data_IF_542505692222
#
_entry.id   IF_542505692222
#
_cell.length_a   1.000
_cell.length_b   1.000
_cell.length_c   1.000
_cell.angle_alpha   90.00
_cell.angle_beta   90.00
_cell.angle_gamma   90.00
#
_symmetry.space_group_name_H-M   'P 1'
#
loop_
_entity.id
_entity.type
_entity.pdbx_description
1 polymer ?
#
# COMPACT_ATOMS: atom_id res chain seq x y z
N UNK A 1 12.36 13.16 11.06
CA UNK A 1 12.24 12.47 12.34
C UNK A 1 13.05 12.15 13.24
N UNK A 2 13.57 10.98 13.42
CA UNK A 2 14.42 10.25 14.11
C UNK A 2 15.95 10.80 14.26
N UNK A 3 16.56 11.26 13.17
CA UNK A 3 17.61 12.05 13.27
C UNK A 3 17.81 13.98 13.55
N UNK A 4 16.60 14.69 13.76
CA UNK A 4 16.46 15.85 14.18
C UNK A 4 15.80 16.18 15.64
N UNK A 5 15.55 15.45 16.10
CA UNK A 5 14.21 15.21 17.31
C UNK A 5 15.07 14.45 18.47
N UNK A 6 15.33 15.00 19.40
CA UNK A 6 15.65 14.05 20.82
C UNK A 6 14.10 13.06 20.91
N UNK A 7 14.87 12.08 21.45
CA UNK A 7 14.23 10.89 22.02
C UNK A 7 12.82 10.76 22.71
N UNK A 8 12.54 11.72 23.47
CA UNK A 8 11.63 12.22 24.03
C UNK A 8 10.49 12.91 23.31
N UNK A 9 10.82 13.67 22.21
CA UNK A 9 9.73 14.43 21.37
C UNK A 9 9.47 13.73 20.30
N UNK A 10 10.21 12.63 20.18
CA UNK A 10 10.50 11.94 18.64
C UNK A 10 8.62 11.14 18.63
N UNK A 11 8.28 10.19 19.78
CA UNK A 11 7.02 10.12 20.18
C UNK A 11 6.09 11.21 19.60
N UNK A 12 6.10 12.00 19.95
CA UNK A 12 5.20 12.98 20.09
C UNK A 12 4.98 14.04 17.81
N UNK A 13 5.98 13.58 17.70
CA UNK A 13 6.08 13.70 16.07
C UNK A 13 5.72 12.87 15.70
N UNK A 14 5.77 11.78 16.16
CA UNK A 14 5.70 10.74 15.29
C UNK A 14 3.75 10.79 14.99
N UNK A 15 3.25 10.96 16.09
CA UNK A 15 1.82 10.99 16.92
C UNK A 15 1.65 12.27 15.81
N UNK A 16 2.04 13.42 15.80
CA UNK A 16 1.70 14.51 14.86
C UNK A 16 1.89 13.45 13.47
N UNK A 17 2.55 13.35 12.81
CA UNK A 17 2.93 12.80 11.65
C UNK A 17 1.44 11.50 11.00
N UNK A 18 1.32 10.94 12.53
CA UNK A 18 0.55 10.39 12.03
C UNK A 18 -1.24 11.08 11.63
N UNK A 19 -1.44 12.34 12.07
CA UNK A 19 -2.23 13.01 11.60
C UNK A 19 -2.47 13.57 10.57
N UNK A 20 -0.86 14.20 10.06
CA UNK A 20 -1.35 14.81 9.23
C UNK A 20 -1.42 14.33 7.70
N UNK A 21 -2.02 12.72 7.61
CA UNK A 21 -2.37 12.41 6.37
C UNK A 21 -4.03 12.51 6.89
N UNK A 22 -4.48 11.70 8.02
CA UNK A 22 -6.08 11.63 8.51
C UNK A 22 -6.94 13.18 7.81
N UNK A 23 -6.51 13.85 8.27
CA UNK A 23 -7.53 15.31 8.27
C UNK A 23 -7.31 15.57 6.58
N UNK A 24 -6.44 16.11 5.79
CA UNK A 24 -6.64 15.89 4.27
C UNK A 24 -7.36 14.33 3.70
N UNK A 25 -7.10 13.51 4.18
CA UNK A 25 -8.59 12.02 4.10
C UNK A 25 -9.77 12.45 4.44
N UNK A 26 -9.95 13.07 4.73
CA UNK A 26 -11.18 13.55 5.70
C UNK A 26 -11.70 14.68 4.71
N UNK A 27 -11.08 15.52 5.07
CA UNK A 27 -11.71 17.02 4.56
C UNK A 27 -11.67 16.92 2.91
N UNK A 28 -10.50 16.44 2.65
CA UNK A 28 -10.12 16.64 0.96
C UNK A 28 -10.97 15.85 -0.09
N UNK A 29 -11.46 14.60 0.05
CA UNK A 29 -12.80 14.59 -1.50
C UNK A 29 -13.70 15.58 -1.24
N UNK A 30 -14.30 15.84 -0.01
CA UNK A 30 -15.69 16.55 0.25
C UNK A 30 -15.22 18.17 -0.15
N UNK A 31 -14.01 18.35 -0.13
CA UNK A 31 -13.83 19.78 -0.47
C UNK A 31 -13.33 20.13 -2.19
N UNK A 32 -12.15 19.18 -2.64
CA UNK A 32 -12.05 18.63 -3.85
C UNK A 32 -13.36 18.58 -4.40
N UNK A 33 -14.09 17.47 -4.32
CA UNK A 33 -15.96 17.26 -4.95
C UNK A 33 -16.94 18.67 -5.39
N UNK A 34 -16.88 19.22 -3.99
CA UNK A 34 -17.35 20.62 -3.96
C UNK A 34 -16.91 21.25 -5.14
N UNK A 35 -15.22 21.80 -4.60
CA UNK A 35 -15.30 22.56 -6.10
C UNK A 35 -14.54 21.91 -7.31
N UNK A 36 -14.95 20.52 -7.75
CA UNK A 36 -14.99 20.41 -8.96
C UNK A 36 -16.43 20.44 -9.48
N UNK A 37 -17.33 20.30 -8.53
CA UNK A 37 -18.57 20.45 -9.08
C UNK A 37 -19.01 21.83 -9.51
N UNK A 38 -18.98 23.24 -8.94
CA UNK A 38 -18.96 24.33 -8.67
C UNK A 38 -18.44 25.41 -9.52
N UNK A 39 -17.00 25.24 -9.72
CA UNK A 39 -15.85 25.87 -9.74
C UNK A 39 -15.31 25.01 -11.30
N UNK A 40 -14.31 23.89 -11.00
CA UNK A 40 -13.03 23.38 -12.43
C UNK A 40 -12.63 22.57 -11.26
N UNK A 41 -12.47 21.29 -12.01
CA UNK A 41 -11.50 20.42 -11.58
C UNK A 41 -10.17 20.66 -11.88
N UNK A 42 -9.66 21.63 -12.73
CA UNK A 42 -8.63 22.55 -12.58
C UNK A 42 -7.61 23.21 -11.34
N UNK A 43 -8.99 23.86 -10.68
CA UNK A 43 -8.97 24.52 -9.41
C UNK A 43 -8.10 23.29 -7.94
N UNK A 44 -8.71 22.44 -8.15
CA UNK A 44 -8.45 21.52 -6.89
C UNK A 44 -6.79 20.91 -7.44
N UNK A 45 -6.15 20.43 -8.55
CA UNK A 45 -4.89 20.52 -8.86
C UNK A 45 -4.15 22.08 -8.52
N UNK A 46 -4.46 23.10 -8.96
CA UNK A 46 -3.92 24.22 -8.85
C UNK A 46 -3.59 24.74 -7.40
N UNK A 47 -4.95 24.32 -6.39
CA UNK A 47 -4.67 24.64 -5.77
C UNK A 47 -3.66 24.11 -4.51
N UNK A 48 -3.24 23.15 -5.20
CA UNK A 48 -1.99 21.81 -4.52
C UNK A 48 -0.91 22.75 -4.84
N UNK A 49 -0.65 22.97 -5.51
CA UNK A 49 0.67 23.69 -5.70
C UNK A 49 1.42 24.56 -4.94
N UNK A 50 0.79 25.68 -4.45
CA UNK A 50 0.98 26.43 -3.39
C UNK A 50 1.17 25.91 -2.20
N UNK A 51 0.79 24.83 -1.77
CA UNK A 51 0.61 23.98 -0.36
C UNK A 51 1.78 23.50 -0.30
N UNK A 52 2.09 22.62 -1.94
CA UNK A 52 3.53 21.87 -1.55
C UNK A 52 4.64 22.90 -1.79
N UNK A 53 4.43 23.87 -2.69
CA UNK A 53 5.16 25.22 -2.42
C UNK A 53 5.70 25.50 -1.17
N UNK A 54 4.89 25.83 -0.45
CA UNK A 54 5.20 26.23 1.05
C UNK A 54 5.42 25.35 1.81
N UNK A 55 4.89 24.33 2.05
CA UNK A 55 5.75 23.20 2.28
C UNK A 55 7.11 22.57 2.17
N UNK A 56 7.45 22.68 1.26
CA UNK A 56 8.78 22.87 0.51
C UNK A 56 10.00 23.76 1.15
N UNK A 57 8.97 24.92 0.70
CA UNK A 57 9.79 26.25 1.32
C UNK A 57 9.75 26.24 3.00
N UNK A 58 8.85 25.46 3.76
CA UNK A 58 9.90 25.34 5.17
C UNK A 58 10.20 24.15 5.49
N UNK A 59 10.52 23.04 4.91
CA UNK A 59 10.85 21.72 5.27
C UNK A 59 12.47 21.29 5.02
N UNK A 60 12.58 22.06 2.98
CA UNK A 60 13.61 21.86 2.01
C UNK A 60 15.25 22.09 3.36
N UNK A 61 14.86 23.71 3.70
CA UNK A 61 15.94 24.16 4.24
C UNK A 61 16.68 23.28 5.25
N UNK A 62 15.75 23.21 6.09
CA UNK A 62 15.98 21.88 7.40
C UNK A 62 16.47 20.63 7.35
N UNK A 63 16.08 20.14 5.75
CA UNK A 63 16.35 19.27 5.37
C UNK A 63 18.03 18.91 4.87
N UNK A 64 18.36 20.29 4.22
CA UNK A 64 19.99 20.75 4.01
C UNK A 64 20.36 20.58 5.21
N UNK A 65 20.34 21.00 5.77
CA UNK A 65 20.54 21.38 7.72
C UNK A 65 21.26 20.18 8.26
N UNK A 66 20.58 19.49 8.03
CA UNK A 66 21.11 17.98 8.39
C UNK A 66 22.12 17.07 7.76
N UNK A 67 22.32 17.74 6.45
CA UNK A 67 23.58 16.84 6.38
C UNK A 67 23.64 15.60 5.59
N UNK A 68 24.13 14.49 5.39
CA UNK A 68 24.26 13.55 4.99
C UNK A 68 24.61 12.71 6.20
N UNK A 69 23.70 11.20 6.52
CA UNK A 69 23.86 10.49 7.48
C UNK A 69 25.49 10.21 7.77
N UNK A 70 25.94 10.18 9.03
CA UNK A 70 27.10 9.94 9.17
C UNK A 70 27.76 8.80 8.85
N UNK A 71 26.66 7.45 8.84
CA UNK A 71 27.07 5.81 8.81
C UNK A 71 26.60 5.32 7.39
N UNK A 72 26.65 6.43 6.13
CA UNK A 72 26.43 6.20 4.84
C UNK A 72 27.44 5.74 4.43
N UNK A 73 27.54 4.39 4.40
CA UNK A 73 28.27 3.67 3.72
C UNK A 73 28.31 3.73 1.92
N UNK A 74 29.24 4.24 1.13
CA UNK A 74 29.41 4.25 -0.56
C UNK A 74 28.50 2.93 -0.82
N UNK A 75 27.23 2.88 -1.14
CA UNK A 75 26.25 1.88 -1.74
C UNK A 75 26.56 2.21 -3.61
N UNK A 76 26.46 1.41 -3.89
CA UNK A 76 26.20 1.15 -5.88
C UNK A 76 24.54 2.01 -5.95
N UNK A 77 24.75 3.37 -6.88
CA UNK A 77 23.48 3.73 -6.90
C UNK A 77 22.27 2.65 -7.86
N UNK A 78 21.22 2.88 -7.14
CA UNK A 78 20.24 2.11 -7.46
C UNK A 78 19.16 3.03 -8.29
N UNK A 79 19.68 3.85 -9.03
CA UNK A 79 18.92 5.28 -9.34
C UNK A 79 18.71 4.82 -10.72
N UNK A 80 19.90 3.85 -11.70
CA UNK A 80 19.44 3.54 -12.84
C UNK A 80 18.36 2.26 -13.26
N UNK A 81 18.89 1.28 -11.99
CA UNK A 81 17.46 0.05 -11.65
C UNK A 81 16.37 0.81 -11.26
N UNK A 82 16.14 1.87 -10.64
CA UNK A 82 14.65 1.88 -10.03
C UNK A 82 14.15 2.90 -11.57
N UNK A 83 14.99 3.83 -12.49
CA UNK A 83 14.21 4.58 -13.67
C UNK A 83 14.10 2.94 -14.44
N UNK A 84 14.57 2.04 -14.72
CA UNK A 84 14.61 1.07 -15.66
C UNK A 84 13.55 0.60 -15.20
N UNK A 85 13.16 0.17 -13.98
CA UNK A 85 11.96 -0.47 -13.85
C UNK A 85 10.83 0.76 -13.78
N UNK A 86 10.35 2.23 -13.40
CA UNK A 86 9.67 2.65 -13.58
C UNK A 86 9.26 3.35 -14.82
N UNK A 87 10.54 2.93 -15.87
CA UNK A 87 10.05 3.04 -17.58
C UNK A 87 9.17 1.56 -17.79
N UNK A 88 9.78 0.61 -17.61
CA UNK A 88 9.26 -0.71 -17.92
C UNK A 88 7.55 -0.78 -17.45
N UNK A 89 7.32 -0.26 -16.15
CA UNK A 89 5.90 -0.33 -15.48
C UNK A 89 5.08 0.68 -16.31
N UNK A 90 5.52 2.09 -16.78
CA UNK A 90 5.52 3.06 -17.40
C UNK A 90 4.50 2.53 -18.99
N UNK A 91 6.20 1.79 -19.95
CA UNK A 91 5.48 1.15 -20.76
C UNK A 91 4.40 0.09 -20.68
N UNK A 92 4.47 -0.72 -19.74
CA UNK A 92 3.58 -1.70 -19.90
C UNK A 92 2.30 -1.37 -19.20
N UNK A 93 1.94 -0.46 -18.38
CA UNK A 93 0.89 0.35 -18.20
C UNK A 93 -0.04 0.83 -19.47
N UNK A 94 0.97 1.80 -20.23
CA UNK A 94 1.16 2.71 -21.26
C UNK A 94 -0.06 1.56 -22.39
N UNK A 95 0.72 0.56 -22.61
CA UNK A 95 0.33 -0.57 -23.47
C UNK A 95 -0.95 -1.21 -23.17
N UNK A 96 -1.14 -1.75 -21.59
CA UNK A 96 -2.53 -1.86 -21.23
C UNK A 96 -3.43 -1.02 -21.47
N UNK A 97 -3.36 0.06 -21.50
CA UNK A 97 -4.36 1.62 -21.85
C UNK A 97 -4.98 2.69 -22.72
N UNK A 98 -3.38 2.20 -24.05
CA UNK A 98 -3.57 2.49 -25.18
C UNK A 98 -5.13 2.28 -26.22
N UNK A 99 -5.67 0.93 -25.90
CA UNK A 99 -6.76 0.22 -26.72
C UNK A 99 -6.32 0.20 -27.79
N UNK A 100 -5.28 0.64 -29.06
CA UNK A 100 -4.94 -0.14 -30.13
C UNK A 100 -3.81 -1.46 -29.72
N UNK A 101 -4.75 -2.67 -30.20
CA UNK A 101 -3.63 -3.68 -30.67
C UNK A 101 -2.50 -3.65 -30.71
N UNK A 102 -2.06 -2.77 -31.91
CA UNK A 102 -0.53 -2.96 -32.52
C UNK A 102 0.66 -2.06 -32.16
N UNK A 103 0.05 -0.92 -30.93
CA UNK A 103 1.01 -0.51 -29.52
C UNK A 103 0.77 -1.16 -28.17
N UNK A 104 -0.16 -1.72 -28.15
CA UNK A 104 -0.49 -2.55 -26.94
C UNK A 104 0.42 -3.59 -26.34
N UNK A 105 0.30 -5.02 -27.41
CA UNK A 105 1.16 -5.83 -27.39
C UNK A 105 2.83 -5.99 -27.55
N UNK A 106 3.71 -5.19 -28.37
CA UNK A 106 4.73 -4.37 -28.05
C UNK A 106 5.10 -3.53 -26.72
N UNK A 107 4.09 -2.55 -26.26
CA UNK A 107 4.04 -1.96 -25.13
C UNK A 107 4.43 -2.75 -23.91
N UNK A 108 3.69 -3.91 -23.82
CA UNK A 108 3.44 -4.88 -22.74
C UNK A 108 4.43 -5.74 -22.77
N UNK A 109 5.27 -6.44 -24.24
CA UNK A 109 6.37 -7.10 -23.35
C UNK A 109 7.41 -6.73 -23.85
N UNK A 110 7.74 -5.44 -24.17
CA UNK A 110 8.65 -4.67 -23.71
C UNK A 110 8.73 -4.15 -22.41
N UNK A 111 7.62 -3.73 -21.54
CA UNK A 111 7.36 -3.15 -20.37
C UNK A 111 7.83 -4.18 -19.20
N UNK A 112 7.69 -5.53 -19.70
CA UNK A 112 7.80 -6.56 -18.85
C UNK A 112 9.33 -7.07 -19.32
N UNK A 113 9.88 -6.76 -20.01
CA UNK A 113 11.48 -7.33 -20.34
C UNK A 113 12.28 -5.77 -20.11
N UNK A 114 11.64 -4.74 -19.90
CA UNK A 114 12.52 -4.28 -19.13
C UNK A 114 12.10 -4.26 -17.87
N UNK A 115 11.10 -4.12 -17.44
CA UNK A 115 11.08 -4.02 -15.61
C UNK A 115 11.35 -5.19 -15.20
N UNK A 116 11.77 -6.31 -15.74
CA UNK A 116 11.87 -7.75 -15.35
C UNK A 116 13.11 -8.26 -14.09
N UNK A 117 14.28 -7.89 -15.10
CA UNK A 117 15.41 -7.53 -14.01
C UNK A 117 15.81 -6.23 -13.16
N UNK A 118 15.28 -5.23 -13.19
CA UNK A 118 14.64 -4.28 -12.16
C UNK A 118 14.24 -5.33 -10.70
N UNK A 119 13.25 -5.71 -11.31
CA UNK A 119 12.25 -6.39 -10.24
C UNK A 119 12.90 -7.24 -9.70
N UNK A 120 13.56 -7.63 -10.00
CA UNK A 120 14.18 -9.31 -9.20
C UNK A 120 15.37 -8.33 -8.48
N UNK A 121 15.85 -7.90 -8.60
CA UNK A 121 17.48 -7.23 -8.39
C UNK A 121 16.38 -6.05 -6.75
N UNK A 122 15.85 -5.21 -7.17
CA UNK A 122 14.84 -4.27 -6.00
C UNK A 122 14.38 -5.31 -5.10
N UNK A 123 13.55 -6.16 -5.51
CA UNK A 123 12.52 -7.07 -4.41
C UNK A 123 13.37 -8.22 -3.86
N UNK A 124 13.13 -8.67 -2.42
CA UNK A 124 13.50 -9.98 -1.80
C UNK A 124 13.54 -11.47 -3.02
N UNK A 125 14.35 -11.92 -2.69
CA UNK A 125 14.62 -13.64 -3.22
C UNK A 125 13.21 -14.09 -2.56
N UNK A 126 12.62 -14.79 -4.04
CA UNK A 126 11.42 -16.12 -3.14
C UNK A 126 10.14 -14.74 -3.19
N UNK A 127 9.97 -13.53 -3.70
CA UNK A 127 8.99 -12.45 -3.21
C UNK A 127 7.50 -13.26 -4.35
N UNK A 128 7.83 -13.45 -5.26
CA UNK A 128 6.96 -13.99 -6.14
C UNK A 128 6.29 -15.42 -5.72
N UNK A 129 7.06 -16.35 -4.88
CA UNK A 129 6.56 -17.54 -4.39
C UNK A 129 5.41 -17.56 -3.00
N UNK A 130 5.74 -15.88 -2.44
CA UNK A 130 5.68 -15.65 -0.84
C UNK A 130 6.21 -16.56 -0.08
N UNK A 131 7.76 -16.64 -0.40
CA UNK A 131 8.87 -17.42 0.97
C UNK A 131 8.70 -16.99 1.92
N UNK A 132 8.77 -17.43 3.29
CA UNK A 132 8.35 -17.44 4.75
C UNK A 132 9.49 -16.02 5.00
N UNK A 133 8.87 -15.05 5.75
CA UNK A 133 9.72 -14.12 6.33
C UNK A 133 9.31 -12.30 5.35
N UNK A 134 10.66 -12.04 5.09
CA UNK A 134 10.91 -10.72 4.34
C UNK A 134 9.95 -10.81 3.31
N UNK A 135 10.88 -11.64 2.45
CA UNK A 135 9.70 -12.33 1.12
C UNK A 135 8.02 -12.08 1.00
N UNK A 136 7.64 -13.30 2.36
CA UNK A 136 6.38 -12.86 2.18
C UNK A 136 5.79 -11.51 2.33
N UNK A 137 6.06 -10.80 3.27
CA UNK A 137 6.05 -9.71 3.82
C UNK A 137 6.28 -8.63 2.57
N UNK A 138 7.02 -8.43 1.96
CA UNK A 138 6.91 -7.45 0.57
C UNK A 138 6.04 -8.04 -0.59
N UNK A 139 5.41 -9.56 -0.49
CA UNK A 139 4.64 -9.72 -1.51
C UNK A 139 3.28 -9.71 -0.45
N UNK A 140 3.13 -9.79 0.63
CA UNK A 140 1.60 -9.58 1.12
C UNK A 140 1.21 -7.56 0.75
N UNK A 141 2.31 -7.10 1.27
CA UNK A 141 2.05 -5.78 0.77
C UNK A 141 1.71 -5.32 -0.42
N UNK A 142 2.73 -5.73 -1.52
CA UNK A 142 2.32 -5.43 -2.78
C UNK A 142 0.69 -6.49 -3.33
N UNK A 143 0.32 -7.73 -2.49
CA UNK A 143 -1.05 -7.99 -3.05
C UNK A 143 -2.09 -7.05 -2.00
N UNK A 144 -1.73 -6.62 -1.21
CA UNK A 144 -3.01 -5.51 -0.55
C UNK A 144 -3.02 -3.97 -1.09
N UNK A 145 -2.34 -3.60 -1.62
CA UNK A 145 -2.42 -2.60 -2.25
C UNK A 145 -2.77 -2.47 -3.79
N UNK A 146 -2.49 -3.89 -4.55
CA UNK A 146 -2.88 -3.82 -5.57
C UNK A 146 -3.67 -4.22 -5.94
N UNK A 147 -5.06 -5.03 -4.90
CA UNK A 147 -6.37 -5.29 -4.77
C UNK A 147 -7.18 -4.02 -4.19
N UNK A 148 -6.72 -3.71 -3.33
CA UNK A 148 -7.30 -2.10 -2.66
C UNK A 148 -7.09 -0.94 -4.07
N UNK A 149 -6.48 -0.55 -4.23
CA UNK A 149 -5.96 0.31 -5.24
C UNK A 149 -6.31 0.07 -6.60
N UNK A 150 -6.88 -1.64 -6.86
CA UNK A 150 -7.45 -1.71 -7.93
C UNK A 150 -9.13 -1.60 -7.91
N UNK A 151 -9.45 -1.36 -6.97
CA UNK A 151 -11.17 -0.96 -6.54
C UNK A 151 -11.17 0.41 -6.16
N UNK A 152 -10.36 0.61 -5.30
CA UNK A 152 -10.54 2.10 -4.87
C UNK A 152 -10.57 3.05 -5.65
N UNK A 153 -10.02 2.95 -7.02
CA UNK A 153 -9.72 3.82 -7.97
C UNK A 153 -10.93 4.39 -9.10
N UNK A 154 -11.97 3.18 -8.91
CA UNK A 154 -13.27 3.16 -9.61
C UNK A 154 -14.37 2.62 -8.70
N UNK A 155 -14.61 3.09 -7.89
CA UNK A 155 -15.55 3.39 -7.01
C UNK A 155 -16.41 4.60 -6.80
N UNK A 156 -15.89 5.75 -6.92
CA UNK A 156 -15.72 6.80 -7.19
C UNK A 156 -16.66 7.05 -9.23
N UNK A 157 -16.11 6.06 -10.04
CA UNK A 157 -16.83 6.29 -11.71
C UNK A 157 -17.92 5.71 -11.62
N UNK A 158 -17.95 4.17 -10.49
CA UNK A 158 -18.93 3.68 -10.60
C UNK A 158 -20.30 3.88 -9.84
N UNK A 159 -20.06 4.90 -8.99
CA UNK A 159 -21.21 5.77 -8.35
C UNK A 159 -21.52 6.87 -9.31
N UNK A 160 -20.68 7.69 -10.11
CA UNK A 160 -20.76 8.52 -10.86
C UNK A 160 -21.41 8.37 -11.91
N UNK A 161 -20.59 7.04 -12.98
CA UNK A 161 -21.14 7.35 -14.25
C UNK A 161 -22.39 6.23 -14.36
N UNK A 162 -22.13 5.27 -13.55
CA UNK A 162 -22.96 3.88 -13.67
C UNK A 162 -24.43 4.24 -12.52
N UNK A 163 -24.24 4.96 -11.72
CA UNK A 163 -25.28 5.28 -10.58
C UNK A 163 -25.76 6.31 -10.58
N UNK A 164 -24.95 7.56 -11.55
CA UNK A 164 -25.71 8.76 -11.44
C UNK A 164 -25.24 9.26 -10.53
N UNK A 165 -25.28 9.24 -9.60
CA UNK A 165 -24.71 9.89 -8.30
C UNK A 165 -23.86 11.28 -8.33
N UNK A 166 -23.86 12.10 -7.25
CA UNK A 166 -22.93 13.64 -7.81
C UNK A 166 -21.68 13.06 -6.94
N UNK A 167 -20.68 13.86 -7.19
CA UNK A 167 -19.37 13.43 -6.87
C UNK A 167 -19.32 13.87 -5.46
N UNK A 168 -19.69 14.53 -5.04
CA UNK A 168 -20.23 14.66 -3.45
C UNK A 168 -20.69 13.36 -2.54
N UNK A 169 -21.46 12.74 -2.95
CA UNK A 169 -21.79 11.24 -2.79
C UNK A 169 -20.75 10.43 -3.16
N UNK A 170 -19.70 10.27 -3.69
CA UNK A 170 -19.01 9.26 -3.91
C UNK A 170 -18.02 10.14 -3.25
N UNK A 171 -17.47 11.39 -2.93
CA UNK A 171 -16.83 11.87 -1.99
C UNK A 171 -17.09 11.17 0.04
N UNK A 172 -18.09 10.71 -0.12
CA UNK A 172 -18.70 10.78 1.33
C UNK A 172 -18.16 9.07 1.30
N UNK A 173 -18.35 8.10 -0.19
CA UNK A 173 -18.10 7.23 0.25
C UNK A 173 -16.87 6.72 0.52
N UNK A 174 -15.59 7.70 0.10
CA UNK A 174 -14.03 7.42 -0.30
C UNK A 174 -13.84 7.88 1.48
N UNK A 175 -14.66 8.86 2.08
CA UNK A 175 -14.40 9.39 3.35
C UNK A 175 -14.56 8.48 4.54
N UNK A 176 -15.96 7.26 4.09
CA UNK A 176 -16.26 6.34 5.23
C UNK A 176 -14.96 5.41 5.08
N UNK A 177 -14.54 5.03 3.90
CA UNK A 177 -13.11 4.27 3.77
C UNK A 177 -12.41 4.82 4.65
N UNK A 178 -11.76 5.99 4.47
CA UNK A 178 -10.52 6.64 5.49
C UNK A 178 -10.49 6.85 6.78
N UNK A 179 -11.81 6.76 7.57
CA UNK A 179 -12.74 6.17 8.88
C UNK A 179 -12.71 5.23 9.11
N UNK A 180 -12.95 4.15 8.26
CA UNK A 180 -12.42 2.51 8.69
C UNK A 180 -11.43 2.30 8.51
N UNK A 181 -10.27 2.72 7.40
CA UNK A 181 -9.43 2.46 7.11
C UNK A 181 -8.47 2.87 9.23
N UNK A 182 -8.58 3.65 9.40
CA UNK A 182 -8.31 4.33 10.91
C UNK A 182 -8.63 3.59 11.99
N UNK A 183 -10.03 3.15 11.97
CA UNK A 183 -10.48 2.05 12.93
C UNK A 183 -9.72 0.82 13.05
N UNK A 184 -9.46 0.47 11.83
CA UNK A 184 -8.60 -0.94 11.09
C UNK A 184 -7.26 -0.71 11.70
N UNK A 185 -6.53 0.43 11.47
CA UNK A 185 -5.00 0.59 11.99
C UNK A 185 -4.69 0.39 13.56
N UNK A 186 -6.08 1.24 14.41
CA UNK A 186 -6.07 1.04 15.86
C UNK A 186 -6.15 -0.61 16.51
N UNK A 187 -7.30 -0.72 15.20
CA UNK A 187 -7.74 -2.45 15.36
C UNK A 187 -6.58 -3.05 15.48
N UNK A 188 -5.85 -3.10 14.61
CA UNK A 188 -4.35 -3.92 14.64
C UNK A 188 -3.69 -3.65 15.44
N UNK A 189 -3.06 -2.44 16.14
CA UNK A 189 -2.56 -2.05 16.93
C UNK A 189 -2.82 -2.47 18.55
N UNK A 190 -4.08 -2.49 18.62
CA UNK A 190 -4.76 -2.75 20.19
C UNK A 190 -4.14 -4.32 20.18
N UNK A 191 -4.96 -4.84 18.98
CA UNK A 191 -5.06 -6.72 19.15
C UNK A 191 -4.24 -7.10 18.69
N UNK A 192 -3.47 -6.70 18.39
CA UNK A 192 -2.35 -7.92 16.81
C UNK A 192 -1.45 -8.14 18.18
N UNK A 193 -1.23 -8.10 19.50
CA UNK A 193 -0.84 -8.63 20.12
C UNK A 193 -1.21 -9.99 20.87
N UNK A 194 -2.55 -9.84 21.27
CA UNK A 194 -3.48 -10.51 21.92
C UNK A 194 -4.27 -11.66 20.95
N UNK A 195 -4.70 -11.46 19.87
CA UNK A 195 -5.35 -12.30 18.99
C UNK A 195 -4.22 -13.02 17.71
N UNK A 196 -3.22 -12.56 17.89
CA UNK A 196 -1.90 -12.97 17.00
C UNK A 196 -2.15 -11.97 15.42
N UNK A 197 -1.05 -11.32 15.09
CA UNK A 197 -1.17 -10.54 14.10
C UNK A 197 -1.22 -11.01 12.73
N UNK A 198 -0.95 -12.41 12.35
CA UNK A 198 -1.13 -13.26 11.29
C UNK A 198 -2.69 -13.70 10.78
N UNK A 199 -3.55 -13.65 12.21
CA UNK A 199 -4.93 -13.56 12.31
C UNK A 199 -5.44 -12.39 11.31
N UNK A 200 -5.14 -11.39 11.98
CA UNK A 200 -6.23 -9.61 11.63
C UNK A 200 -4.88 -9.25 9.97
N UNK A 201 -4.23 -10.07 9.80
CA UNK A 201 -3.65 -9.49 8.60
C UNK A 201 -4.31 -10.22 7.24
N UNK A 202 -4.47 -11.61 7.53
CA UNK A 202 -5.73 -12.44 7.15
C UNK A 202 -6.89 -12.19 7.22
N UNK A 203 -7.65 -11.67 8.39
CA UNK A 203 -8.79 -11.00 8.21
C UNK A 203 -8.64 -9.92 7.64
N UNK A 204 -7.63 -9.20 7.22
CA UNK A 204 -7.85 -7.81 6.76
C UNK A 204 -8.19 -8.20 4.85
N UNK A 205 -7.34 -9.10 4.70
CA UNK A 205 -7.58 -9.79 3.25
C UNK A 205 -9.21 -10.09 2.94
N UNK A 206 -9.66 -10.92 3.94
CA UNK A 206 -10.58 -11.17 3.87
C UNK A 206 -11.92 -10.05 3.87
N UNK A 207 -11.78 -9.23 4.41
CA UNK A 207 -12.61 -7.65 4.73
C UNK A 207 -12.39 -6.89 3.47
N UNK A 208 -11.13 -7.05 2.82
CA UNK A 208 -11.06 -6.13 1.20
C UNK A 208 -11.52 -6.87 0.94
N UNK A 209 -11.80 -8.24 0.37
CA UNK A 209 -12.26 -9.24 -0.18
C UNK A 209 -13.98 -8.93 -0.45
N UNK A 210 -14.38 -9.22 0.94
CA UNK A 210 -16.14 -9.60 1.10
C UNK A 210 -16.22 -7.54 0.80
N UNK A 211 -15.45 -6.74 1.01
CA UNK A 211 -16.31 -5.10 0.81
C UNK A 211 -16.44 -5.01 -0.66
N UNK A 212 -15.00 -5.62 -1.44
CA UNK A 212 -15.64 -5.78 -2.92
C UNK A 212 -16.24 -6.56 -3.41
N UNK A 213 -16.35 -7.71 -3.22
CA UNK A 213 -17.72 -8.89 -3.50
C UNK A 213 -19.12 -7.78 -3.17
N UNK A 214 -19.20 -6.86 -1.80
CA UNK A 214 -20.11 -6.27 -1.52
C UNK A 214 -20.83 -4.79 -2.10
N UNK A 215 -19.59 -4.92 -3.57
CA UNK A 215 -20.18 -3.53 -4.41
C UNK A 215 -20.85 -4.65 -5.81
N UNK A 216 -20.65 -5.71 -5.69
CA UNK A 216 -21.06 -5.85 -6.87
C UNK A 216 -22.51 -5.66 -7.59
N UNK A 217 -22.93 -5.93 -5.66
CA UNK A 217 -24.58 -5.89 -6.61
C UNK A 217 -24.73 -3.96 -6.64
N UNK A 218 -24.09 -2.99 -5.77
CA UNK A 218 -24.04 -1.76 -6.06
C UNK A 218 -23.73 -1.63 -7.51
N UNK A 219 -22.90 -2.20 -8.32
CA UNK A 219 -23.00 -2.17 -10.01
C UNK A 219 -24.36 -2.14 -10.80
N UNK A 220 -25.27 -2.91 -9.96
CA UNK A 220 -26.59 -3.35 -10.49
C UNK A 220 -27.34 -1.90 -10.36
N UNK A 221 -29.07 -2.99 -9.07
CA UNK A 221 -29.52 -1.88 -8.78
C UNK A 221 -29.92 -1.73 -7.19
N UNK A 222 -28.83 -2.52 -6.10
CA UNK A 222 -28.67 -2.18 -4.67
C UNK A 222 -28.50 -0.60 -4.39
N UNK A 223 -29.04 -0.09 -3.55
CA UNK A 223 -29.26 1.15 -2.75
C UNK A 223 -27.63 1.84 -2.99
N UNK A 224 -27.64 2.82 -2.73
CA UNK A 224 -26.07 3.32 -3.58
C UNK A 224 -25.30 3.43 -1.64
N UNK A 225 -26.29 3.73 -0.74
CA UNK A 225 -25.60 3.64 0.56
C UNK A 225 -24.60 2.45 1.32
N UNK A 226 -25.27 1.11 0.44
CA UNK A 226 -24.59 -0.64 0.54
C UNK A 226 -22.99 0.15 -0.04
N UNK A 227 -22.56 1.15 -0.81
CA UNK A 227 -21.06 1.33 -1.23
C UNK A 227 -20.88 1.87 0.00
N UNK A 228 -21.26 2.77 0.76
CA UNK A 228 -20.13 3.44 1.85
C UNK A 228 -20.26 1.81 2.44
N UNK A 229 -21.22 1.00 2.95
CA UNK A 229 -21.11 -0.08 4.16
C UNK A 229 -19.94 -1.20 3.35
N UNK A 230 -19.80 -1.47 1.89
CA UNK A 230 -19.27 -2.64 1.52
C UNK A 230 -18.11 -1.97 1.51
N UNK A 231 -17.57 -0.63 0.96
CA UNK A 231 -16.63 -1.00 0.73
C UNK A 231 -15.45 0.36 2.12
N UNK A 232 -16.46 0.41 3.04
CA UNK A 232 -16.24 0.90 4.35
C UNK A 232 -15.47 -0.38 5.28
N UNK A 233 -16.33 -1.55 4.45
CA UNK A 233 -15.56 -2.58 5.07
C UNK A 233 -13.79 -3.25 4.39
N UNK A 234 -13.92 -2.83 3.06
CA UNK A 234 -12.37 -3.19 2.45
C UNK A 234 -11.65 -1.79 2.89
N UNK A 235 -11.86 -0.59 3.45
CA UNK A 235 -11.17 0.12 4.59
C UNK A 235 -10.62 -0.17 5.79
N UNK A 236 -11.65 -0.88 6.36
CA UNK A 236 -11.59 -1.30 7.84
C UNK A 236 -9.97 -2.67 7.34
N UNK A 237 -9.99 -3.35 6.23
CA UNK A 237 -9.46 -4.63 5.88
C UNK A 237 -8.31 -4.19 5.32
N UNK A 238 -8.18 -3.16 4.76
CA UNK A 238 -6.55 -2.70 4.79
C UNK A 238 -5.59 -2.27 5.80
N UNK A 239 -6.63 -1.15 6.68
CA UNK A 239 -6.50 -0.16 8.21
C UNK A 239 -5.97 -1.94 8.82
N UNK A 240 -6.21 -3.10 8.95
CA UNK A 240 -5.88 -4.14 10.06
C UNK A 240 -4.40 -4.61 9.26
N UNK A 241 -4.74 -4.72 7.62
CA UNK A 241 -3.42 -5.72 6.77
C UNK A 241 -2.19 -4.86 6.82
N UNK A 242 -2.28 -3.58 6.77
CA UNK A 242 -1.26 -2.92 5.64
C UNK A 242 -0.14 -2.62 7.39
N UNK A 243 -1.02 -2.36 8.68
CA UNK A 243 0.21 -1.81 9.46
C UNK A 243 0.87 -3.64 10.10
N UNK A 244 0.02 -4.42 9.99
CA UNK A 244 0.72 -5.90 10.20
C UNK A 244 1.96 -6.51 9.54
N UNK A 245 1.50 -6.04 8.03
CA UNK A 245 2.55 -6.83 7.31
C UNK A 245 3.76 -5.75 7.35
N UNK A 246 3.72 -4.79 7.45
CA UNK A 246 5.02 -3.34 7.48
C UNK A 246 5.63 -3.96 8.74
N UNK A 247 5.05 -4.25 9.94
CA UNK A 247 5.28 -4.97 11.32
C UNK A 247 6.18 -6.45 11.05
N UNK A 248 5.39 -7.38 10.59
CA UNK A 248 6.18 -8.40 10.07
C UNK A 248 7.04 -8.06 9.32
N UNK A 249 7.59 -6.93 8.40
CA UNK A 249 8.57 -6.82 7.56
C UNK A 249 9.88 -6.69 8.39
N UNK A 250 9.32 -6.35 8.90
CA UNK A 250 10.50 -4.88 10.04
C UNK A 250 11.04 -6.39 10.88
N UNK A 251 10.55 -7.07 11.39
CA UNK A 251 10.86 -8.23 12.28
C UNK A 251 11.55 -8.84 11.94
N UNK A 252 11.59 -9.63 10.39
CA UNK A 252 12.01 -10.35 9.23
C UNK A 252 13.47 -10.02 9.04
N UNK A 253 13.73 -8.58 9.35
CA UNK A 253 14.86 -7.97 9.11
C UNK A 253 16.16 -7.97 9.40
N UNK A 254 17.39 -8.69 9.40
CA UNK A 254 18.29 -8.67 9.68
C UNK A 254 18.44 -6.58 10.58
N UNK A 255 19.30 -6.83 11.78
CA UNK A 255 19.93 -5.39 12.08
C UNK A 255 20.80 -4.65 10.79
N UNK A 256 20.42 -3.51 10.59
CA UNK A 256 22.03 -2.73 9.80
C UNK A 256 20.76 -2.72 8.09
N UNK A 257 19.94 -3.92 7.61
CA UNK A 257 18.95 -3.81 6.57
C UNK A 257 17.64 -3.50 6.13
N UNK A 258 17.30 -2.89 7.78
CA UNK A 258 16.35 -2.04 7.48
C UNK A 258 15.90 -0.75 6.28
N UNK A 259 16.91 0.06 5.89
CA UNK A 259 16.75 0.58 5.41
C UNK A 259 16.36 -0.16 3.75
N UNK A 260 17.11 -0.95 3.40
CA UNK A 260 16.47 -2.04 2.45
C UNK A 260 15.06 -2.59 1.90
N UNK A 261 15.17 -2.82 3.08
CA UNK A 261 13.66 -4.09 3.01
C UNK A 261 12.60 -2.58 3.12
N UNK A 262 12.73 -1.57 4.06
CA UNK A 262 11.91 -0.61 4.04
C UNK A 262 11.74 0.12 2.33
N UNK A 263 12.79 0.01 2.03
CA UNK A 263 12.56 0.42 0.20
C UNK A 263 12.26 -0.54 -0.24
N UNK A 264 12.19 -2.09 0.02
CA UNK A 264 12.28 -2.84 -1.35
C UNK A 264 10.38 -3.18 -1.17
N UNK A 265 10.25 -3.15 0.61
CA UNK A 265 8.69 -2.72 0.83
C UNK A 265 7.52 -1.81 -0.01
N UNK A 266 8.19 -0.39 -0.33
CA UNK A 266 7.45 0.81 -0.60
C UNK A 266 8.10 0.88 -2.60
N UNK A 267 8.59 0.28 -3.06
CA UNK A 267 8.92 -0.10 -4.25
C UNK A 267 7.47 -0.74 -4.52
N UNK A 268 7.58 -1.98 -3.84
CA UNK A 268 6.49 -3.05 -3.95
C UNK A 268 5.03 -2.51 -4.17
N UNK A 269 5.09 -1.75 -3.14
CA UNK A 269 3.96 -0.84 -2.40
C UNK A 269 3.50 0.16 -3.92
N UNK A 270 3.98 1.04 -3.96
CA UNK A 270 4.28 2.11 -5.38
C UNK A 270 3.50 1.48 -6.90
N UNK A 271 4.60 0.06 -7.11
CA UNK A 271 4.81 -0.90 -8.56
C UNK A 271 2.99 -1.67 -8.45
N UNK A 272 2.54 -2.11 -7.22
CA UNK A 272 1.66 -2.75 -7.10
C UNK A 272 -0.06 -1.83 -7.01
N UNK A 273 0.15 -0.71 -6.31
CA UNK A 273 -0.61 0.29 -6.44
C UNK A 273 -0.75 0.83 -8.00
N UNK A 274 -0.18 0.92 -8.74
CA UNK A 274 0.19 1.74 -10.04
C UNK A 274 -0.57 0.40 -11.11
N UNK A 275 0.09 -0.89 -10.80
CA UNK A 275 -0.53 -1.97 -11.63
C UNK A 275 -2.20 -2.20 -11.21
N UNK A 276 -2.32 -2.66 -9.75
CA UNK A 276 -3.99 -2.55 -9.38
C UNK A 276 -4.35 -1.60 -10.22
N UNK A 277 -4.48 0.06 -9.59
CA UNK A 277 -5.39 0.84 -10.39
C UNK A 277 -5.36 0.88 -12.27
N UNK A 278 -3.86 0.41 -12.56
CA UNK A 278 -3.73 0.31 -14.11
C UNK A 278 -4.64 -0.53 -15.33
N UNK A 279 -4.35 -1.59 -14.35
CA UNK A 279 -5.33 -3.04 -14.95
C UNK A 279 -6.27 -3.10 -14.44
N UNK A 280 -7.08 -2.27 -14.14
CA UNK A 280 -8.53 -2.09 -13.49
C UNK A 280 -8.85 -0.83 -14.27
N UNK A 281 -7.92 0.21 -15.17
CA UNK A 281 -8.31 1.16 -15.89
C UNK A 281 -8.29 0.57 -17.41
N UNK A 282 -7.24 -0.29 -17.45
CA UNK A 282 -7.57 -0.80 -18.82
C UNK A 282 -9.10 -1.94 -19.10
N UNK A 283 -9.53 -2.79 -17.89
CA UNK A 283 -10.49 -3.50 -17.74
C UNK A 283 -12.11 -2.17 -18.10
N UNK A 284 -11.63 -1.34 -17.50
CA UNK A 284 -12.57 -0.50 -17.35
C UNK A 284 -12.82 0.55 -18.80
N UNK A 285 -11.64 0.73 -18.85
CA UNK A 285 -11.65 1.52 -20.48
C UNK A 285 -11.74 0.76 -21.64
N UNK A 286 -12.00 -0.48 -21.53
CA UNK A 286 -12.08 -1.34 -23.15
C UNK A 286 -13.72 -1.42 -22.50
N UNK A 287 -14.45 -1.61 -21.18
CA UNK A 287 -15.75 -1.16 -20.79
C UNK A 287 -16.21 -0.12 -21.63
N UNK A 288 -15.87 0.84 -21.46
CA UNK A 288 -16.68 2.53 -21.46
C UNK A 288 -16.37 2.42 -23.28
N UNK A 289 -15.25 2.17 -24.24
CA UNK A 289 -15.62 1.78 -25.17
C UNK A 289 -16.25 0.93 -26.08
N UNK A 290 -17.18 -0.02 -25.30
CA UNK A 290 -18.11 -0.91 -26.15
C UNK A 290 -19.05 -1.02 -25.15
N UNK A 291 -19.23 0.46 -24.63
CA UNK A 291 -21.10 0.50 -23.61
C UNK A 291 -21.24 -0.61 -22.76
N UNK A 292 -19.90 -1.38 -22.30
CA UNK A 292 -20.77 -1.87 -20.94
C UNK A 292 -20.08 -1.52 -20.51
N UNK A 293 -19.61 -0.93 -19.61
CA UNK A 293 -18.88 -0.25 -18.21
C UNK A 293 -18.99 -0.74 -17.15
N UNK A 294 -20.80 -1.27 -17.01
CA UNK A 294 -21.39 -1.45 -15.58
C UNK A 294 -20.63 -3.27 -15.68
N UNK A 295 -20.75 -3.88 -16.78
CA UNK A 295 -19.78 -5.29 -17.41
C UNK A 295 -18.76 -5.26 -16.63
N UNK A 296 -17.66 -4.36 -16.92
CA UNK A 296 -16.53 -4.49 -16.75
C UNK A 296 -15.91 -3.95 -15.13
N UNK A 297 -16.63 -3.22 -14.75
CA UNK A 297 -16.56 -2.61 -13.20
C UNK A 297 -16.87 -4.21 -12.43
N UNK A 298 -18.02 -5.21 -12.77
CA UNK A 298 -18.31 -5.91 -11.86
C UNK A 298 -16.96 -7.27 -12.42
N UNK A 299 -16.49 -7.00 -13.74
CA UNK A 299 -15.62 -7.95 -13.84
C UNK A 299 -14.30 -7.82 -12.97
N UNK A 300 -13.69 -6.45 -12.83
CA UNK A 300 -12.68 -5.63 -12.52
C UNK A 300 -12.54 -6.22 -10.68
N UNK A 301 -14.10 -5.86 -10.28
CA UNK A 301 -13.99 -6.54 -8.82
C UNK A 301 -14.51 -7.72 -8.45
N UNK A 302 -14.43 -8.11 -9.67
CA UNK A 302 -14.11 -9.53 -9.27
C UNK A 302 -13.02 -10.13 -9.33
N UNK A 303 -12.10 -9.91 -10.63
CA UNK A 303 -10.82 -10.01 -10.58
C UNK A 303 -9.99 -9.66 -9.08
N UNK A 304 -10.08 -8.39 -8.51
CA UNK A 304 -9.87 -8.28 -7.68
C UNK A 304 -9.70 -8.77 -6.16
N UNK A 305 -11.50 -9.24 -5.89
CA UNK A 305 -11.41 -10.42 -5.34
C UNK A 305 -11.09 -11.69 -5.27
N UNK A 306 -10.52 -12.25 -6.49
CA UNK A 306 -10.07 -13.24 -6.12
C UNK A 306 -8.24 -13.06 -5.84
N UNK A 307 -7.79 -11.84 -6.37
CA UNK A 307 -6.72 -11.63 -5.96
C UNK A 307 -6.46 -11.60 -4.20
N UNK A 308 -7.23 -11.38 -3.79
CA UNK A 308 -7.19 -11.40 -2.03
C UNK A 308 -6.71 -12.81 -1.69
N UNK A 309 -7.48 -13.84 -2.53
CA UNK A 309 -7.11 -15.40 -1.93
C UNK A 309 -5.59 -15.76 -1.96
N UNK A 310 -4.73 -15.00 -2.81
CA UNK A 310 -3.42 -15.55 -3.13
C UNK A 310 -2.71 -14.18 -1.39
N UNK A 311 -3.01 -13.46 -1.28
CA UNK A 311 -3.24 -12.23 -0.16
C UNK A 311 -3.24 -13.20 1.04
N UNK A 312 -4.41 -13.72 1.10
CA UNK A 312 -4.46 -14.41 2.01
C UNK A 312 -3.62 -15.68 2.48
N UNK A 313 -3.24 -16.48 1.66
CA UNK A 313 -2.17 -17.71 1.90
C UNK A 313 -0.87 -16.78 2.40
N UNK A 314 -0.62 -15.48 1.75
CA UNK A 314 0.67 -15.07 1.95
C UNK A 314 0.47 -15.03 3.48
N UNK A 315 -0.14 -14.50 3.89
CA UNK A 315 -0.78 -13.80 5.46
C UNK A 315 -0.67 -14.77 6.39
N UNK A 316 -0.94 -16.07 5.61
CA UNK A 316 -0.62 -17.30 6.43
C UNK A 316 0.96 -18.08 6.99
N UNK A 317 1.51 -17.42 5.71
CA UNK A 317 2.84 -17.67 5.73
C UNK A 317 3.41 -16.65 7.04
N UNK A 318 3.31 -15.43 7.21
CA UNK A 318 3.74 -14.51 8.14
C UNK A 318 3.73 -14.78 9.16
N UNK A 319 3.34 -16.45 9.24
CA UNK A 319 3.68 -17.16 11.15
C UNK A 319 5.23 -16.68 11.73
N UNK A 320 5.12 -16.66 13.12
CA UNK A 320 6.32 -15.68 13.94
C UNK A 320 7.54 -16.65 13.72
N UNK A 321 8.55 -15.57 13.21
CA UNK A 321 10.19 -16.02 13.37
C UNK A 321 9.49 -16.56 14.65
N UNK A 322 10.51 -17.62 15.06
CA UNK A 322 10.55 -18.20 16.24
C UNK A 322 11.22 -17.30 17.14
N UNK A 323 10.39 -17.50 18.78
CA UNK A 323 11.12 -16.66 19.60
C UNK A 323 12.46 -16.95 19.22
N UNK A 324 13.51 -15.98 19.86
CA UNK A 324 14.55 -15.65 19.90
C UNK A 324 15.18 -17.50 20.61
N UNK A 325 15.77 -17.99 19.67
CA UNK A 325 17.44 -19.01 20.39
C UNK A 325 18.11 -17.78 20.92
N UNK A 326 17.59 -17.28 22.36
CA UNK A 326 18.27 -16.14 23.19
C UNK A 326 18.46 -16.95 24.49
N UNK A 327 18.32 -18.12 24.72
CA UNK A 327 18.16 -18.95 25.71
C UNK A 327 19.22 -19.93 25.76
N UNK A 328 20.28 -20.24 25.13
CA UNK A 328 21.46 -21.72 24.82
C UNK A 328 22.31 -21.18 24.66
N UNK A 329 22.64 -19.54 24.87
CA UNK A 329 24.28 -19.86 24.91
C UNK A 329 24.90 -18.18 25.55
N UNK A 330 24.48 -18.70 27.17
CA UNK A 330 24.86 -18.06 28.20
C UNK A 330 26.16 -18.85 28.43
N UNK A 331 27.42 -18.79 27.92
CA UNK A 331 28.11 -20.21 28.58
C UNK A 331 28.20 -20.44 29.96
N UNK A 332 27.70 -21.46 30.93
CA UNK A 332 28.09 -21.66 32.05
C UNK A 332 28.85 -20.97 32.99
N UNK A 333 28.19 -20.47 34.56
CA UNK A 333 28.75 -20.29 35.33
C UNK A 333 29.64 -21.65 35.44
N UNK A 334 31.02 -21.63 35.00
CA UNK A 334 32.09 -22.72 35.27
C UNK A 334 32.84 -22.36 36.32
N UNK A 335 33.10 -23.18 37.54
CA UNK A 335 34.15 -23.75 38.55
C UNK A 335 34.85 -22.43 38.95
N UNK A 336 34.49 -22.00 40.10
CA UNK A 336 35.07 -21.12 41.70
C UNK A 336 35.20 -21.86 42.47
N UNK A 337 36.14 -23.35 42.51
CA UNK A 337 36.04 -24.31 43.76
C UNK A 337 37.26 -24.87 43.43
N UNK A 338 38.49 -24.82 43.27
CA UNK A 338 39.73 -25.85 43.16
C UNK A 338 40.88 -24.82 44.07
N UNK A 339 40.62 -25.30 45.56
CA UNK A 339 42.07 -25.14 46.59
C UNK A 339 43.24 -25.15 45.95
N UNK A 340 44.08 -24.71 45.92
CA UNK A 340 45.36 -24.67 46.98
C UNK A 340 46.73 -25.54 46.42
N UNK A 341 48.01 -24.60 46.14
CA UNK A 341 49.30 -24.63 46.32
C UNK A 341 49.96 -23.79 45.61
N UNK A 342 51.06 -23.36 46.75
CA UNK A 342 52.31 -22.73 46.74
C UNK A 342 52.32 -21.24 47.52
#
# INVERSE_FOLDING_TARGET
IGRAYPDALRGRMFALYATAWVLPGLVGPGLAGTVAEYLSWRLVFLGIIPVIAGAGALTIPALIALGPPANSQPRASLVPTSTMLALGAGCFLTGLTTGDPRFAVPLVIAGIALAWRPFQRLMPPGMVTARSGLAAAVAGIALVNFTFFGVDAFVPLMLTDVRGQTTVVAGVVITSVTLTWTCGTWLMERMGSKLGRHRLIAAGFLLIGLGTVGLLPVVGSAPVFVAAIAWGIGGLGIGMAYPGISLAALEATPAGNEGSAATSMKTAEFLASAMGAGVAGAIVGIGESHDWLAGSLRLNFGLMALVCLPGLFAAMRLSPAARHREDDSLPGTQDADVRTAG
#
